data_IF_688974591087
#
_entry.id   IF_688974591087
#
_cell.length_a   1.000
_cell.length_b   1.000
_cell.length_c   1.000
_cell.angle_alpha   90.00
_cell.angle_beta   90.00
_cell.angle_gamma   90.00
#
_symmetry.space_group_name_H-M   'P 1'
#
loop_
_entity.id
_entity.type
_entity.pdbx_description
1 polymer ?
#
# COMPACT_ATOMS: atom_id res chain seq x y z
N UNK A 1 7.62 -8.68 19.57
CA UNK A 1 6.99 -7.12 20.21
C UNK A 1 7.22 -6.71 18.52
N UNK A 2 5.51 -6.47 17.91
CA UNK A 2 5.91 -5.57 16.17
C UNK A 2 6.34 -4.23 16.82
N UNK A 3 7.89 -4.07 16.83
CA UNK A 3 7.82 -2.45 16.42
C UNK A 3 7.20 -1.76 15.90
N UNK A 4 6.48 -0.80 16.32
CA UNK A 4 5.60 0.09 16.41
C UNK A 4 6.10 1.37 15.27
N UNK A 5 7.37 1.25 14.89
CA UNK A 5 8.17 2.38 14.51
C UNK A 5 8.28 1.37 12.65
N UNK A 6 7.44 0.65 12.09
CA UNK A 6 7.50 -0.01 10.58
C UNK A 6 6.57 0.71 9.72
N UNK A 7 7.14 1.62 8.67
CA UNK A 7 6.29 1.62 7.77
C UNK A 7 6.48 1.16 6.36
N UNK A 8 5.44 1.43 5.76
CA UNK A 8 5.25 0.60 4.38
C UNK A 8 5.78 1.54 3.06
N UNK A 9 6.90 0.92 2.25
CA UNK A 9 6.93 1.73 0.72
C UNK A 9 6.69 1.10 0.12
N UNK A 10 6.72 1.59 -0.99
CA UNK A 10 7.47 1.23 -2.54
C UNK A 10 8.58 1.53 -3.10
N UNK A 11 9.27 0.60 -3.60
CA UNK A 11 10.93 0.76 -4.22
C UNK A 11 11.18 -0.33 -5.67
N UNK A 12 11.18 0.28 -6.86
CA UNK A 12 11.55 -0.59 -7.26
C UNK A 12 9.83 -1.59 -8.10
N UNK A 13 8.66 -0.24 -7.92
CA UNK A 13 7.76 -1.78 -7.98
C UNK A 13 7.11 -3.15 -6.93
N UNK A 14 7.68 -2.86 -5.97
CA UNK A 14 8.15 -3.46 -4.91
C UNK A 14 7.12 -3.01 -3.36
N UNK A 15 6.51 -3.65 -2.78
CA UNK A 15 6.17 -3.34 -1.36
C UNK A 15 7.40 -4.00 -0.79
N UNK A 16 7.96 -2.89 0.27
CA UNK A 16 8.85 -3.28 1.52
C UNK A 16 8.43 -2.59 3.05
N UNK A 17 8.83 -3.15 3.60
CA UNK A 17 8.99 -2.73 5.16
C UNK A 17 9.92 -2.17 5.68
N UNK A 18 9.96 -0.97 5.76
CA UNK A 18 11.20 0.09 6.66
C UNK A 18 11.35 0.44 8.25
N UNK A 19 12.07 0.84 8.54
CA UNK A 19 11.58 1.78 9.97
C UNK A 19 10.98 3.50 9.28
N UNK A 20 9.95 3.85 9.55
CA UNK A 20 9.37 4.76 9.38
C UNK A 20 10.53 5.93 9.92
N UNK A 21 10.87 7.75 9.19
CA UNK A 21 11.66 8.11 8.99
C UNK A 21 10.58 9.46 9.07
N UNK A 22 11.59 10.38 9.72
CA UNK A 22 10.33 11.63 9.27
C UNK A 22 9.68 12.70 8.45
N UNK A 23 9.82 12.37 7.23
CA UNK A 23 10.24 12.32 6.26
C UNK A 23 9.38 11.02 5.21
N UNK A 24 9.02 9.77 5.75
CA UNK A 24 8.92 8.32 5.40
C UNK A 24 7.90 8.51 4.47
N UNK A 25 7.77 7.54 3.77
CA UNK A 25 6.96 6.87 2.70
C UNK A 25 5.63 7.17 3.23
N UNK A 26 5.44 8.21 2.09
CA UNK A 26 3.87 8.46 2.47
C UNK A 26 2.65 8.20 1.33
N UNK A 27 1.62 7.07 1.93
CA UNK A 27 0.41 7.11 1.23
C UNK A 27 -0.46 7.62 1.34
N UNK A 28 -1.40 8.11 0.51
CA UNK A 28 -2.61 8.81 0.72
C UNK A 28 -3.92 8.38 0.31
N UNK A 29 -4.82 7.89 0.99
CA UNK A 29 -6.13 7.52 1.12
C UNK A 29 -7.23 8.09 0.13
N UNK A 30 -7.62 7.82 -1.12
CA UNK A 30 -8.55 8.27 -1.50
C UNK A 30 -10.16 8.02 -1.03
N UNK A 31 -11.09 8.51 -0.01
CA UNK A 31 -11.70 8.15 0.50
C UNK A 31 -13.23 8.01 -1.16
N UNK A 32 -12.93 8.50 -1.70
CA UNK A 32 -14.07 8.56 -2.87
C UNK A 32 -13.60 7.47 -4.08
N UNK A 33 -12.44 7.09 -4.01
CA UNK A 33 -12.21 5.80 -5.13
C UNK A 33 -12.11 4.65 -4.42
N UNK A 34 -11.37 4.95 -3.35
CA UNK A 34 -11.07 3.63 -2.77
C UNK A 34 -9.47 3.17 -2.54
N UNK A 35 -8.71 4.02 -3.39
CA UNK A 35 -7.50 3.89 -4.01
C UNK A 35 -6.48 4.57 -2.85
N UNK A 36 -5.33 3.39 -2.55
CA UNK A 36 -4.03 3.50 -1.69
C UNK A 36 -2.70 4.14 -2.55
N UNK A 37 -2.12 5.06 -3.01
CA UNK A 37 -1.48 5.77 -3.68
C UNK A 37 -0.53 6.05 -2.71
N UNK A 38 0.48 5.78 -2.77
CA UNK A 38 2.14 5.90 -2.85
C UNK A 38 2.76 7.33 -3.33
N UNK A 39 2.95 8.58 -2.95
CA UNK A 39 3.47 9.53 -2.86
C UNK A 39 4.13 10.15 -3.73
N UNK A 40 5.36 9.18 -3.19
CA UNK A 40 6.57 9.41 -4.14
C UNK A 40 6.83 8.78 -5.61
N UNK A 41 5.80 7.48 -5.69
CA UNK A 41 5.89 6.70 -6.83
C UNK A 41 4.47 7.03 -7.81
N UNK A 42 3.84 7.82 -7.51
CA UNK A 42 2.36 7.82 -7.83
C UNK A 42 1.77 6.20 -8.49
N UNK A 43 2.20 5.80 -7.76
CA UNK A 43 1.80 4.24 -8.19
C UNK A 43 0.67 3.51 -6.90
N UNK A 44 -0.23 2.82 -7.14
CA UNK A 44 -1.21 2.21 -6.17
C UNK A 44 -1.14 1.07 -5.50
N UNK A 45 -1.50 0.71 -4.76
CA UNK A 45 -1.82 -0.54 -3.96
C UNK A 45 -2.43 -1.46 -4.44
N UNK A 46 -1.87 -2.84 -4.77
CA UNK A 46 -3.52 -3.74 -5.75
C UNK A 46 -2.79 -4.91 -4.84
N UNK A 47 -4.06 -5.62 -4.83
CA UNK A 47 -4.09 -7.30 -4.46
C UNK A 47 -3.22 -7.63 -5.44
N UNK A 48 -2.64 -8.92 -4.42
CA UNK A 48 -1.80 -9.75 -4.42
C UNK A 48 -1.19 -10.29 -5.88
N UNK A 49 -0.55 -10.57 -6.38
CA UNK A 49 -0.72 -11.03 -8.12
C UNK A 49 -0.45 -12.57 -8.17
N UNK A 50 -0.44 -12.80 -9.43
CA UNK A 50 -0.55 -14.54 -9.48
C UNK A 50 0.85 -14.99 -9.27
N UNK A 51 1.67 -14.36 -9.59
CA UNK A 51 3.20 -14.40 -8.96
C UNK A 51 3.47 -14.45 -7.77
N UNK A 52 2.80 -13.30 -7.07
CA UNK A 52 3.35 -13.48 -5.77
C UNK A 52 1.95 -13.34 -4.58
N UNK A 53 1.64 -14.61 -3.94
CA UNK A 53 0.04 -14.20 -3.89
C UNK A 53 0.29 -13.93 -2.13
N UNK A 54 1.48 -13.78 -1.54
CA UNK A 54 1.85 -13.66 -0.09
C UNK A 54 1.97 -12.03 -0.08
N UNK A 55 2.40 -10.93 -0.98
CA UNK A 55 2.82 -9.84 -1.02
C UNK A 55 1.44 -9.04 -1.80
N UNK A 56 1.42 -8.08 -1.45
CA UNK A 56 -0.27 -6.76 -2.47
C UNK A 56 1.17 -6.44 -3.49
N UNK A 57 0.49 -6.26 -4.50
CA UNK A 57 1.04 -5.41 -5.56
C UNK A 57 1.29 -3.66 -5.66
N UNK A 58 2.19 -3.49 -6.52
CA UNK A 58 2.19 -2.43 -6.59
C UNK A 58 2.32 -2.05 -8.37
N UNK A 59 1.09 -1.04 -8.94
CA UNK A 59 1.23 -0.28 -9.67
C UNK A 59 0.66 0.73 -10.46
N UNK A 60 0.95 1.21 -11.48
CA UNK A 60 -0.18 2.58 -12.22
C UNK A 60 -1.48 2.44 -11.47
N UNK A 61 -1.87 3.35 -10.91
CA UNK A 61 -3.26 3.76 -10.63
C UNK A 61 -4.29 3.46 -11.21
N UNK A 62 -5.33 2.16 -11.87
CA UNK A 62 -5.86 1.42 -12.53
C UNK A 62 -7.34 1.88 -12.49
N UNK A 63 -7.88 2.21 -11.15
CA UNK A 63 -9.23 2.03 -10.40
C UNK A 63 -9.99 0.94 -10.89
N UNK A 64 -8.82 -0.03 -10.44
CA UNK A 64 -9.89 -1.32 -11.26
C UNK A 64 -10.50 -1.85 -9.31
N UNK A 65 -11.17 -2.90 -9.29
CA UNK A 65 -11.52 -3.49 -8.03
C UNK A 65 -10.34 -3.68 -7.13
N UNK A 66 -9.28 -4.57 -8.13
CA UNK A 66 -8.25 -5.02 -7.27
C UNK A 66 -7.26 -3.18 -6.60
N UNK A 67 -7.43 -2.51 -6.85
CA UNK A 67 -6.87 -1.40 -6.00
C UNK A 67 -7.64 -0.79 -5.08
N UNK A 68 -8.95 -1.30 -4.76
CA UNK A 68 -9.90 -0.69 -4.29
C UNK A 68 -9.50 -1.48 -2.55
N UNK A 69 -9.52 -0.27 -1.56
CA UNK A 69 -9.36 -0.98 -0.10
C UNK A 69 -10.34 -0.31 0.87
N UNK A 70 -10.57 -1.04 1.07
CA UNK A 70 -11.83 -0.49 2.59
C UNK A 70 -11.18 -1.05 3.82
N UNK A 71 -11.22 -0.13 4.83
CA UNK A 71 -10.31 -0.32 6.08
C UNK A 71 -11.73 -0.18 7.20
N UNK A 72 -11.30 -1.70 7.56
CA UNK A 72 -12.60 -2.06 8.86
C UNK A 72 -12.17 -2.25 10.18
N UNK A 73 -12.80 -1.80 11.27
CA UNK A 73 -12.22 -2.58 12.13
C UNK A 73 -12.10 -4.12 12.72
N UNK A 74 -11.18 -4.41 13.19
CA UNK A 74 -10.98 -6.08 12.87
C UNK A 74 -11.60 -6.25 14.27
N UNK A 75 -12.94 -6.63 13.83
CA UNK A 75 -13.65 -7.55 14.81
C UNK A 75 -13.00 -8.56 15.31
N UNK A 76 -13.17 -8.76 16.23
CA UNK A 76 -12.33 -10.20 17.08
C UNK A 76 -13.80 -11.04 17.43
#
# INVERSE_FOLDING_TARGET
MMDDNVCITSARGVIKFQTCEADGPKWDYNKETHELRHVNSNQCLGKASDADKEAPSIGPCDGSEGQKWTFSDMKM
#
